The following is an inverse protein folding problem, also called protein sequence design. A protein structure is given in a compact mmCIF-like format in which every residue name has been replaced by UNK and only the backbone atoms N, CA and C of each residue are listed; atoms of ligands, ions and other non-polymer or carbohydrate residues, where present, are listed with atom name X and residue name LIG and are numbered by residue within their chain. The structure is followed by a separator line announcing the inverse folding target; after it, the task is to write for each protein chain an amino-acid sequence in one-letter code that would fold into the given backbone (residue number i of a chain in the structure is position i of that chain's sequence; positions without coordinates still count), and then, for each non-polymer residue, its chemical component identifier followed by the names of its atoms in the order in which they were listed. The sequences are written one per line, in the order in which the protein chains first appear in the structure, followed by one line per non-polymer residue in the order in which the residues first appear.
data_IF_086080419695
#
_entry.id   IF_086080419695
#
_cell.length_a   1.000
_cell.length_b   1.000
_cell.length_c   1.000
_cell.angle_alpha   90.00
_cell.angle_beta   90.00
_cell.angle_gamma   90.00
#
_symmetry.space_group_name_H-M   'P 1'
#
loop_
_entity.id
_entity.type
_entity.pdbx_description
1 polymer ?
#
# COMPACT_ATOMS: atom_id res chain seq x y z
N UNK A 1 14.20 -28.50 -39.65
CA UNK A 1 13.94 -28.71 -41.01
C UNK A 1 12.76 -29.63 -41.65
N UNK A 2 12.03 -28.74 -42.60
CA UNK A 2 11.03 -29.89 -43.02
C UNK A 2 11.69 -31.10 -43.35
N UNK A 3 10.22 -32.17 -42.92
CA UNK A 3 10.98 -33.50 -43.09
C UNK A 3 10.37 -33.91 -45.00
N UNK A 4 11.31 -34.29 -45.62
CA UNK A 4 10.84 -34.62 -46.55
C UNK A 4 10.24 -36.35 -46.63
N UNK A 5 8.89 -36.12 -47.53
CA UNK A 5 8.15 -37.25 -47.92
C UNK A 5 9.67 -38.01 -48.76
N UNK A 6 9.07 -39.74 -48.60
CA UNK A 6 9.89 -40.51 -49.82
C UNK A 6 8.91 -39.95 -51.42
N UNK A 7 7.97 -39.87 -51.75
CA UNK A 7 6.54 -39.96 -52.55
C UNK A 7 6.80 -38.79 -52.93
N UNK A 8 7.66 -37.62 -52.21
CA UNK A 8 7.86 -36.38 -53.09
C UNK A 8 8.95 -36.22 -53.78
N UNK A 9 9.66 -37.43 -53.48
CA UNK A 9 11.75 -37.24 -53.89
C UNK A 9 11.24 -38.11 -55.47
N UNK A 10 11.87 -37.82 -56.36
CA UNK A 10 12.26 -38.28 -57.33
C UNK A 10 14.12 -38.65 -57.40
N UNK A 11 14.29 -39.80 -57.11
CA UNK A 11 15.16 -40.59 -56.93
C UNK A 11 16.31 -40.60 -58.49
N UNK A 12 17.37 -40.39 -58.59
CA UNK A 12 18.06 -40.86 -60.17
C UNK A 12 18.46 -42.13 -60.30
N UNK A 13 19.27 -42.75 -58.82
CA UNK A 13 19.32 -43.89 -59.11
C UNK A 13 18.68 -44.74 -58.33
N UNK A 14 18.41 -46.23 -58.58
CA UNK A 14 17.38 -47.04 -57.52
C UNK A 14 17.87 -47.15 -56.09
N UNK A 15 17.29 -47.25 -54.93
CA UNK A 15 17.34 -47.13 -53.88
C UNK A 15 18.06 -48.27 -53.45
N UNK A 16 19.24 -48.12 -52.46
CA UNK A 16 20.15 -49.03 -52.07
C UNK A 16 19.34 -50.40 -51.62
N UNK A 17 19.29 -51.45 -51.77
CA UNK A 17 18.09 -52.63 -51.52
C UNK A 17 18.13 -53.06 -49.78
N UNK A 18 19.39 -53.05 -49.29
CA UNK A 18 19.65 -53.47 -47.84
C UNK A 18 19.44 -52.10 -46.94
N UNK A 19 19.06 -50.70 -47.46
CA UNK A 19 18.54 -49.53 -46.41
C UNK A 19 17.45 -49.36 -46.05
N UNK A 20 17.14 -49.38 -45.07
CA UNK A 20 15.25 -48.51 -44.11
C UNK A 20 16.43 -47.05 -44.66
N UNK A 21 15.39 -46.44 -45.82
CA UNK A 21 15.66 -44.73 -45.34
C UNK A 21 14.28 -43.76 -44.96
N UNK A 22 13.35 -44.62 -44.40
CA UNK A 22 11.77 -44.33 -44.08
C UNK A 22 12.23 -44.14 -42.63
N UNK A 23 11.49 -43.28 -41.97
CA UNK A 23 11.26 -43.62 -40.54
C UNK A 23 10.13 -43.86 -40.03
N UNK A 24 9.57 -45.26 -39.05
CA UNK A 24 8.26 -45.87 -39.05
C UNK A 24 7.33 -44.95 -38.31
N UNK A 25 8.41 -43.34 -37.83
CA UNK A 25 6.96 -43.12 -36.97
C UNK A 25 6.38 -41.54 -38.03
N UNK A 26 7.41 -41.42 -38.41
CA UNK A 26 7.07 -40.15 -38.97
C UNK A 26 6.36 -40.49 -40.81
N UNK A 27 6.91 -41.92 -41.40
CA UNK A 27 6.78 -41.98 -42.61
C UNK A 27 7.60 -40.99 -43.58
N UNK A 28 8.38 -40.52 -43.10
CA UNK A 28 9.15 -39.44 -44.02
C UNK A 28 10.48 -40.15 -44.38
N UNK A 29 11.59 -39.74 -44.66
CA UNK A 29 13.17 -39.49 -44.67
C UNK A 29 13.81 -39.64 -43.50
N UNK A 30 14.47 -40.52 -43.06
CA UNK A 30 15.21 -40.13 -41.81
C UNK A 30 16.13 -39.02 -41.80
N UNK A 31 16.03 -38.47 -40.73
CA UNK A 31 16.23 -37.38 -40.77
C UNK A 31 16.94 -37.13 -39.10
N UNK A 32 18.69 -37.15 -39.21
CA UNK A 32 19.65 -37.86 -38.23
C UNK A 32 19.09 -39.04 -37.85
N UNK A 33 19.22 -40.13 -38.46
CA UNK A 33 18.98 -41.49 -37.80
C UNK A 33 19.62 -41.79 -36.70
N UNK A 34 18.32 -42.35 -36.22
CA UNK A 34 19.37 -43.51 -34.42
C UNK A 34 18.89 -44.49 -34.36
N UNK A 35 19.79 -45.28 -34.28
CA UNK A 35 19.29 -46.61 -33.99
C UNK A 35 19.00 -46.96 -32.88
N UNK A 36 18.21 -48.16 -32.36
CA UNK A 36 17.59 -48.72 -31.11
C UNK A 36 18.49 -49.65 -30.94
N UNK A 37 18.83 -49.33 -29.74
CA UNK A 37 19.66 -50.72 -29.26
C UNK A 37 18.61 -52.19 -29.11
N UNK A 38 17.46 -52.11 -29.20
CA UNK A 38 17.06 -53.15 -28.81
C UNK A 38 16.53 -54.39 -29.85
N UNK A 39 16.24 -53.61 -30.82
CA UNK A 39 15.83 -54.48 -32.43
C UNK A 39 16.37 -53.68 -33.28
N UNK A 40 17.55 -52.89 -33.57
CA UNK A 40 18.41 -52.29 -34.47
C UNK A 40 17.87 -51.51 -35.29
N UNK A 41 16.42 -50.97 -35.52
CA UNK A 41 15.61 -50.33 -36.06
C UNK A 41 16.01 -48.65 -36.12
N UNK A 42 16.03 -48.04 -37.71
CA UNK A 42 16.40 -46.64 -37.50
C UNK A 42 15.26 -45.62 -37.03
N UNK A 43 15.24 -44.70 -36.36
CA UNK A 43 14.60 -43.40 -36.43
C UNK A 43 15.18 -42.10 -36.64
N UNK A 44 14.29 -41.17 -36.73
CA UNK A 44 14.74 -39.50 -36.88
C UNK A 44 15.05 -39.28 -35.41
N UNK A 45 16.14 -38.89 -35.04
CA UNK A 45 16.38 -38.66 -33.36
C UNK A 45 15.31 -37.82 -33.08
N UNK A 46 14.10 -36.71 -33.74
CA UNK A 46 13.27 -36.07 -32.75
C UNK A 46 11.64 -37.09 -32.61
N UNK A 47 12.01 -38.21 -33.29
CA UNK A 47 11.00 -38.90 -33.16
C UNK A 47 11.14 -40.13 -32.29
N UNK A 48 12.15 -40.88 -32.05
CA UNK A 48 12.44 -41.41 -30.86
C UNK A 48 12.75 -40.98 -29.51
N UNK A 49 13.71 -39.49 -29.98
CA UNK A 49 13.55 -39.08 -28.20
C UNK A 49 11.81 -38.67 -27.52
N UNK A 50 11.24 -38.39 -28.90
CA UNK A 50 9.97 -38.09 -28.23
C UNK A 50 9.00 -39.31 -27.38
N UNK A 51 9.39 -40.24 -28.03
CA UNK A 51 8.45 -41.80 -27.51
C UNK A 51 9.50 -41.87 -26.27
N UNK A 52 10.52 -41.94 -26.18
CA UNK A 52 10.86 -41.80 -25.23
C UNK A 52 10.64 -40.75 -23.46
N UNK A 53 10.40 -39.37 -24.34
CA UNK A 53 9.73 -38.58 -23.53
C UNK A 53 8.47 -38.76 -23.15
N UNK A 54 7.88 -39.08 -23.73
CA UNK A 54 6.23 -40.04 -23.13
C UNK A 54 6.26 -41.43 -22.35
N UNK A 55 7.47 -41.45 -22.06
CA UNK A 55 7.16 -43.30 -21.61
C UNK A 55 7.45 -44.49 -22.14
N UNK A 56 7.30 -44.17 -23.59
CA UNK A 56 6.63 -44.96 -24.73
C UNK A 56 7.60 -46.05 -24.82
N UNK A 57 7.17 -47.18 -24.81
CA UNK A 57 7.97 -48.46 -25.75
C UNK A 57 8.95 -48.02 -27.15
N UNK A 58 9.44 -49.08 -27.47
CA UNK A 58 10.21 -49.07 -28.61
C UNK A 58 8.71 -49.22 -30.15
N UNK A 59 8.85 -48.48 -30.76
CA UNK A 59 7.74 -48.35 -31.98
C UNK A 59 7.57 -49.76 -32.92
N UNK A 60 9.03 -50.65 -32.70
CA UNK A 60 9.07 -51.92 -33.89
C UNK A 60 8.77 -53.06 -32.97
N UNK A 61 9.27 -52.62 -31.56
CA UNK A 61 9.61 -54.43 -31.04
C UNK A 61 8.61 -54.36 -29.62
N UNK A 62 8.10 -53.18 -29.59
CA UNK A 62 7.65 -53.02 -27.86
C UNK A 62 8.15 -52.97 -26.76
N UNK A 63 9.48 -53.04 -26.88
CA UNK A 63 10.57 -53.18 -25.34
C UNK A 63 10.51 -51.65 -24.91
N UNK A 64 10.56 -52.09 -23.61
CA UNK A 64 10.43 -51.00 -22.60
C UNK A 64 11.67 -50.01 -22.25
N UNK A 65 12.82 -50.89 -22.20
CA UNK A 65 14.43 -50.63 -22.15
C UNK A 65 15.09 -50.61 -23.62
N UNK A 66 15.43 -48.93 -24.06
CA UNK A 66 16.14 -49.04 -25.00
C UNK A 66 17.22 -47.80 -25.14
N UNK A 67 18.49 -47.62 -25.70
CA UNK A 67 19.05 -46.83 -25.31
C UNK A 67 18.80 -46.57 -27.20
N UNK A 68 19.12 -45.26 -27.79
CA UNK A 68 19.02 -44.34 -29.28
C UNK A 68 20.40 -44.07 -29.65
N UNK A 69 20.91 -44.38 -30.37
CA UNK A 69 22.47 -44.05 -31.02
C UNK A 69 22.40 -44.03 -31.88
N UNK A 70 23.40 -42.48 -32.47
CA UNK A 70 23.33 -42.30 -33.77
C UNK A 70 23.87 -42.93 -34.50
N UNK A 71 23.28 -43.02 -35.95
CA UNK A 71 23.75 -44.01 -37.41
C UNK A 71 24.59 -43.42 -37.68
N UNK A 72 25.33 -43.30 -38.04
CA UNK A 72 26.12 -42.10 -38.69
C UNK A 72 26.68 -42.71 -39.96
N UNK A 73 26.45 -44.31 -40.37
CA UNK A 73 26.23 -45.00 -41.68
C UNK A 73 25.40 -44.31 -42.50
N UNK A 74 24.33 -44.78 -41.62
CA UNK A 74 22.89 -44.92 -42.36
C UNK A 74 22.47 -42.75 -42.79
N UNK A 75 22.80 -42.10 -41.67
CA UNK A 75 23.10 -41.03 -42.16
C UNK A 75 24.02 -40.31 -43.31
N UNK A 76 25.06 -41.08 -43.27
CA UNK A 76 26.10 -40.98 -45.04
C UNK A 76 25.40 -41.10 -45.84
N UNK A 77 24.40 -42.60 -46.00
CA UNK A 77 24.28 -43.13 -47.34
C UNK A 77 22.68 -42.42 -47.51
N UNK A 78 22.12 -41.86 -46.24
CA UNK A 78 21.02 -41.08 -46.93
C UNK A 78 21.52 -39.83 -47.65
N UNK A 79 22.16 -39.24 -46.68
CA UNK A 79 22.73 -37.78 -47.55
C UNK A 79 23.35 -37.65 -49.23
N UNK A 80 24.14 -39.19 -49.19
CA UNK A 80 24.64 -39.42 -50.05
C UNK A 80 23.18 -39.40 -51.51
N UNK A 81 22.37 -39.77 -51.51
CA UNK A 81 21.47 -40.35 -52.02
C UNK A 81 21.04 -39.02 -53.43
N UNK A 82 21.21 -39.20 -54.22
CA UNK A 82 20.85 -38.66 -55.95
C UNK A 82 19.55 -38.25 -55.77
N UNK A 83 19.47 -37.26 -56.06
CA UNK A 83 17.81 -37.01 -56.27
C UNK A 83 17.91 -35.93 -56.94
N UNK A 84 16.35 -35.94 -57.99
CA UNK A 84 15.91 -34.32 -58.64
C UNK A 84 14.93 -33.74 -57.45
N UNK A 85 15.34 -32.03 -58.05
CA UNK A 85 14.56 -30.75 -57.23
C UNK A 85 13.28 -31.54 -57.27
N UNK A 86 12.62 -31.10 -56.33
CA UNK A 86 11.30 -31.50 -56.17
C UNK A 86 9.89 -30.23 -56.68
N UNK A 87 10.63 -29.53 -57.32
CA UNK A 87 10.28 -28.78 -58.33
C UNK A 87 10.08 -29.23 -60.03
N UNK A 88 11.13 -30.13 -60.13
CA UNK A 88 11.13 -30.90 -61.27
C UNK A 88 9.99 -31.01 -62.38
N UNK A 89 8.38 -31.15 -62.06
CA UNK A 89 7.68 -31.04 -62.95
C UNK A 89 7.35 -29.25 -63.23
N UNK A 90 7.60 -28.68 -62.48
CA UNK A 90 7.18 -27.29 -63.13
C UNK A 90 8.41 -26.76 -63.74
N UNK A 91 9.60 -27.59 -64.17
CA UNK A 91 10.84 -27.37 -65.32
C UNK A 91 12.15 -27.05 -64.34
N UNK A 92 12.28 -27.49 -63.04
CA UNK A 92 13.25 -27.35 -62.58
C UNK A 92 14.53 -28.45 -62.75
N UNK A 93 15.37 -28.60 -63.79
CA UNK A 93 16.35 -29.19 -64.43
C UNK A 93 17.36 -30.09 -63.40
N UNK A 94 17.66 -29.44 -61.71
CA UNK A 94 18.58 -29.76 -60.85
C UNK A 94 18.87 -31.01 -59.98
N UNK A 95 19.40 -31.54 -59.94
CA UNK A 95 20.00 -32.88 -59.58
C UNK A 95 20.96 -32.88 -58.88
N UNK A 96 21.40 -33.33 -57.32
CA UNK A 96 22.50 -34.03 -56.87
C UNK A 96 22.03 -34.79 -55.31
N UNK A 97 22.74 -34.97 -54.57
CA UNK A 97 22.66 -34.94 -53.55
C UNK A 97 21.98 -34.69 -52.17
N UNK A 98 21.16 -35.22 -51.39
CA UNK A 98 19.54 -34.94 -50.71
C UNK A 98 20.25 -33.81 -49.72
N UNK A 99 21.67 -34.12 -49.14
CA UNK A 99 21.75 -32.99 -48.41
C UNK A 99 22.02 -31.80 -48.99
N UNK A 100 21.92 -31.74 -49.88
CA UNK A 100 21.97 -30.10 -50.99
C UNK A 100 20.91 -29.64 -51.55
N UNK A 101 19.71 -30.48 -51.64
CA UNK A 101 18.63 -30.12 -51.82
C UNK A 101 18.05 -28.57 -50.61
N UNK A 102 17.98 -28.63 -49.72
CA UNK A 102 17.76 -27.54 -48.82
C UNK A 102 18.78 -26.27 -49.22
N UNK A 103 19.92 -26.24 -49.72
CA UNK A 103 20.68 -24.60 -50.39
C UNK A 103 20.10 -24.66 -51.45
N UNK A 104 19.85 -25.65 -52.36
CA UNK A 104 19.40 -25.66 -53.73
C UNK A 104 17.84 -24.46 -53.56
N UNK A 105 16.95 -25.57 -52.90
CA UNK A 105 15.79 -24.86 -52.67
C UNK A 105 15.26 -23.62 -51.85
N UNK A 106 16.42 -23.77 -50.47
CA UNK A 106 16.76 -21.94 -50.20
C UNK A 106 15.21 -21.42 -50.02
N UNK A 107 14.39 -21.98 -49.41
CA UNK A 107 12.41 -21.95 -49.28
C UNK A 107 12.96 -20.77 -47.91
N UNK A 108 13.65 -20.10 -47.11
CA UNK A 108 12.93 -19.18 -46.53
C UNK A 108 13.87 -17.90 -47.40
N UNK A 109 14.77 -17.93 -48.36
CA UNK A 109 15.25 -17.14 -48.85
C UNK A 109 14.26 -16.55 -49.93
N UNK A 110 14.71 -15.12 -50.88
CA UNK A 110 13.97 -14.32 -51.81
C UNK A 110 14.72 -15.08 -52.59
N UNK A 111 15.66 -14.97 -53.10
CA UNK A 111 17.59 -15.57 -53.70
C UNK A 111 17.39 -16.85 -53.27
N UNK A 112 17.89 -18.03 -54.33
CA UNK A 112 18.58 -19.01 -54.09
C UNK A 112 18.78 -19.68 -55.73
N UNK A 113 19.49 -20.69 -55.96
CA UNK A 113 19.60 -21.37 -56.70
C UNK A 113 18.55 -21.88 -57.85
N UNK A 114 17.38 -22.30 -57.00
CA UNK A 114 16.09 -23.01 -57.89
C UNK A 114 15.33 -21.72 -57.80
N UNK A 115 14.80 -21.71 -59.28
CA UNK A 115 14.43 -20.50 -59.84
C UNK A 115 12.97 -21.10 -60.10
N UNK A 116 12.77 -22.34 -60.29
CA UNK A 116 10.74 -22.57 -60.01
C UNK A 116 10.13 -23.00 -58.44
N UNK A 117 11.72 -22.33 -57.55
CA UNK A 117 10.70 -22.54 -55.66
C UNK A 117 9.76 -21.28 -55.97
N UNK A 118 8.29 -22.04 -54.93
CA UNK A 118 7.51 -20.90 -54.73
C UNK A 118 8.02 -20.02 -53.80
N UNK A 119 8.07 -18.85 -53.62
CA UNK A 119 8.46 -17.84 -52.49
C UNK A 119 7.48 -16.75 -52.00
N UNK A 120 7.62 -16.23 -50.96
CA UNK A 120 6.01 -15.38 -50.49
C UNK A 120 6.24 -13.63 -51.02
N UNK A 121 5.40 -13.24 -51.55
CA UNK A 121 5.64 -12.01 -52.23
C UNK A 121 6.32 -10.93 -51.37
N UNK A 122 7.09 -9.93 -51.62
CA UNK A 122 7.60 -9.26 -50.85
C UNK A 122 6.41 -7.83 -50.27
N UNK A 123 5.73 -8.04 -50.49
CA UNK A 123 4.43 -7.09 -49.98
C UNK A 123 3.45 -7.91 -49.40
N UNK A 124 4.08 -9.14 -48.71
CA UNK A 124 3.15 -9.91 -47.92
C UNK A 124 2.64 -9.39 -46.84
N UNK A 125 3.54 -8.25 -46.14
CA UNK A 125 3.69 -7.54 -45.02
C UNK A 125 1.99 -6.56 -44.93
N UNK A 126 2.12 -5.89 -46.78
CA UNK A 126 1.36 -5.32 -46.85
C UNK A 126 -0.21 -6.11 -47.25
N UNK A 127 -0.46 -7.42 -47.11
CA UNK A 127 -1.11 -8.23 -46.86
C UNK A 127 -1.39 -9.02 -48.55
N UNK A 128 -0.44 -9.08 -49.18
CA UNK A 128 -0.21 -9.52 -50.47
C UNK A 128 0.05 -11.38 -50.43
N UNK A 129 -0.90 -12.18 -50.42
CA UNK A 129 -0.88 -13.85 -49.90
C UNK A 129 -0.42 -15.03 -50.94
N UNK A 130 0.17 -13.71 -52.18
CA UNK A 130 0.52 -15.11 -53.25
C UNK A 130 2.22 -15.18 -53.12
N UNK A 131 2.02 -16.28 -53.79
CA UNK A 131 3.51 -17.11 -53.45
C UNK A 131 4.39 -17.63 -54.86
N UNK A 132 4.62 -16.51 -55.99
CA UNK A 132 5.06 -16.54 -57.03
C UNK A 132 6.02 -17.19 -57.53
N UNK A 133 6.83 -17.99 -58.46
CA UNK A 133 8.17 -18.85 -58.27
C UNK A 133 9.02 -17.46 -58.54
N UNK A 134 10.19 -18.27 -57.63
CA UNK A 134 11.64 -17.14 -57.74
C UNK A 134 11.49 -16.50 -58.72
N UNK A 135 11.77 -17.39 -59.98
CA UNK A 135 11.74 -16.38 -61.64
C UNK A 135 10.56 -15.21 -61.62
N UNK A 136 9.42 -15.45 -61.48
CA UNK A 136 8.33 -14.92 -61.63
C UNK A 136 8.05 -13.22 -60.83
N UNK A 137 8.66 -13.23 -59.67
CA UNK A 137 8.60 -12.47 -58.99
C UNK A 137 8.66 -11.28 -59.50
N UNK A 138 9.42 -10.33 -60.53
CA UNK A 138 9.69 -9.27 -60.96
C UNK A 138 8.29 -8.90 -61.61
N UNK A 139 7.68 -9.61 -62.52
CA UNK A 139 6.35 -10.43 -63.07
C UNK A 139 5.07 -9.88 -61.76
N UNK A 140 5.32 -10.55 -61.32
CA UNK A 140 4.07 -10.90 -60.20
C UNK A 140 3.89 -9.26 -59.45
N UNK A 141 5.58 -8.80 -58.93
CA UNK A 141 5.45 -7.08 -58.08
C UNK A 141 5.13 -6.10 -58.81
N UNK A 142 5.28 -5.86 -60.50
CA UNK A 142 4.91 -5.12 -61.46
C UNK A 142 3.33 -4.84 -61.41
N UNK A 143 2.32 -6.31 -60.90
CA UNK A 143 0.95 -5.77 -60.28
C UNK A 143 0.77 -4.52 -59.81
N UNK A 144 -0.54 -4.05 -60.70
CA UNK A 144 -1.17 -2.71 -59.86
C UNK A 144 -1.56 -3.55 -58.70
N UNK A 145 -1.84 -4.21 -58.24
CA UNK A 145 -2.21 -4.66 -57.07
C UNK A 145 -1.73 -4.44 -55.81
N UNK A 146 -0.40 -4.68 -55.76
CA UNK A 146 0.58 -4.34 -54.72
C UNK A 146 0.88 -2.58 -54.58
N UNK A 147 -0.01 -1.67 -55.66
CA UNK A 147 0.55 -0.48 -55.31
C UNK A 147 -1.02 -0.03 -54.33
N UNK A 148 -2.18 -0.70 -55.00
CA UNK A 148 -2.96 -0.40 -54.41
C UNK A 148 -3.22 -0.87 -52.42
N UNK A 149 -2.38 -2.06 -51.93
CA UNK A 149 -1.86 -2.39 -51.00
C UNK A 149 -1.49 -1.90 -50.49
N UNK A 150 -0.06 -0.92 -50.85
CA UNK A 150 0.94 0.45 -50.46
C UNK A 150 -0.06 1.36 -49.74
N UNK A 151 -0.94 1.95 -50.93
CA UNK A 151 -1.59 3.15 -50.27
C UNK A 151 -2.50 3.15 -49.30
N UNK A 152 -2.97 1.80 -49.32
CA UNK A 152 -4.06 1.56 -48.03
C UNK A 152 -3.10 1.32 -46.58
N UNK A 153 -1.97 0.75 -46.98
CA UNK A 153 -0.99 0.72 -45.78
C UNK A 153 -0.53 1.65 -45.24
N UNK A 154 -0.26 2.77 -46.15
CA UNK A 154 0.73 3.97 -45.67
C UNK A 154 -0.82 5.08 -45.23
N UNK A 155 -1.46 4.92 -45.72
CA UNK A 155 -2.88 5.45 -45.36
C UNK A 155 -3.23 4.91 -43.24
N UNK A 156 -2.91 3.93 -43.17
CA UNK A 156 -3.27 3.68 -41.90
C UNK A 156 -1.49 3.56 -41.32
N UNK A 157 -0.71 3.80 -41.68
CA UNK A 157 0.33 4.06 -41.09
C UNK A 157 0.42 5.37 -40.42
N UNK A 158 -0.28 6.69 -41.17
CA UNK A 158 -0.25 7.84 -41.07
C UNK A 158 -0.69 8.15 -39.79
N UNK A 159 -2.43 7.15 -39.75
CA UNK A 159 -3.20 7.35 -38.80
C UNK A 159 -2.85 6.97 -37.62
N UNK A 160 -1.98 5.68 -37.28
CA UNK A 160 -0.93 5.24 -36.69
C UNK A 160 -0.01 6.12 -35.89
N UNK A 161 0.65 6.58 -36.75
CA UNK A 161 1.17 7.90 -36.23
C UNK A 161 1.05 9.10 -35.92
N UNK A 162 0.24 9.36 -36.47
CA UNK A 162 -0.81 11.21 -35.57
C UNK A 162 -1.39 10.48 -34.28
N UNK A 163 -1.68 8.95 -34.05
CA UNK A 163 -2.36 8.69 -32.92
C UNK A 163 -1.32 8.58 -32.14
N UNK A 164 -0.07 7.98 -32.29
CA UNK A 164 1.25 7.49 -31.63
C UNK A 164 1.27 9.07 -31.00
N UNK A 165 1.81 10.47 -31.76
CA UNK A 165 2.14 11.48 -31.45
C UNK A 165 1.33 12.24 -30.49
N UNK A 166 -0.38 11.96 -30.65
CA UNK A 166 -1.31 12.26 -29.50
C UNK A 166 -1.43 11.51 -28.32
N UNK A 167 -0.58 10.31 -27.62
CA UNK A 167 -0.16 9.43 -27.20
C UNK A 167 0.98 10.48 -26.60
N UNK A 168 1.70 10.78 -27.51
CA UNK A 168 3.16 10.99 -26.43
C UNK A 168 3.07 12.59 -25.94
N UNK A 169 2.17 13.56 -26.29
CA UNK A 169 2.03 14.63 -25.77
C UNK A 169 1.00 14.35 -24.36
N UNK A 170 -0.20 13.26 -24.09
CA UNK A 170 -0.56 12.60 -23.24
C UNK A 170 0.30 12.74 -22.17
N UNK A 171 1.30 11.42 -22.64
CA UNK A 171 1.90 10.95 -21.37
C UNK A 171 3.06 12.02 -21.12
N UNK A 172 3.21 12.92 -21.83
CA UNK A 172 4.21 14.23 -20.83
C UNK A 172 3.23 14.74 -20.07
N UNK A 173 2.11 14.80 -20.67
CA UNK A 173 1.08 15.99 -19.52
C UNK A 173 1.36 14.68 -17.97
N UNK A 174 0.92 13.47 -18.39
CA UNK A 174 0.43 12.62 -17.07
C UNK A 174 2.08 12.46 -15.93
N UNK A 175 3.11 12.54 -17.07
CA UNK A 175 4.46 12.83 -16.39
C UNK A 175 4.41 13.60 -15.70
N UNK A 176 4.31 15.35 -15.81
CA UNK A 176 4.23 16.32 -14.80
C UNK A 176 3.04 16.13 -13.45
N UNK A 177 2.12 15.57 -13.76
CA UNK A 177 1.36 15.39 -13.04
C UNK A 177 1.56 14.57 -11.82
N UNK A 178 2.28 13.52 -12.05
CA UNK A 178 3.00 12.77 -10.99
C UNK A 178 3.69 13.36 -10.34
N UNK A 179 5.30 13.80 -11.20
CA UNK A 179 5.85 14.47 -10.59
C UNK A 179 5.31 15.97 -9.52
N UNK A 180 3.90 16.52 -9.56
CA UNK A 180 3.23 17.06 -8.57
C UNK A 180 3.02 16.21 -7.43
N UNK A 181 2.33 15.00 -8.01
CA UNK A 181 1.88 14.28 -6.33
C UNK A 181 2.76 14.01 -5.77
N UNK A 182 4.20 13.39 -6.29
CA UNK A 182 5.34 12.39 -5.44
C UNK A 182 5.97 14.36 -4.52
N UNK A 183 5.78 15.38 -4.82
CA UNK A 183 6.43 16.30 -3.98
C UNK A 183 5.10 16.33 -3.24
N UNK A 184 3.91 16.49 -3.13
CA UNK A 184 3.01 16.16 -2.11
C UNK A 184 2.96 15.55 -1.03
N UNK A 185 2.93 14.01 -2.32
CA UNK A 185 3.50 13.04 -1.02
C UNK A 185 4.29 12.98 -0.18
N UNK A 186 5.72 13.33 -0.38
CA UNK A 186 6.98 13.79 0.35
C UNK A 186 6.38 14.77 1.61
N UNK A 187 5.65 16.05 1.05
CA UNK A 187 5.62 16.77 2.30
C UNK A 187 4.32 15.69 3.18
N UNK A 188 3.25 15.26 2.80
CA UNK A 188 2.84 14.68 3.62
C UNK A 188 3.52 13.76 4.67
N UNK A 189 4.32 12.74 3.91
CA UNK A 189 5.49 12.23 5.31
C UNK A 189 6.11 12.96 5.46
N UNK A 190 6.82 13.98 5.50
CA UNK A 190 7.49 15.11 6.71
C UNK A 190 6.64 15.57 7.63
N UNK A 191 5.17 15.79 7.53
CA UNK A 191 4.21 16.15 8.63
C UNK A 191 3.75 15.17 9.24
N UNK A 192 3.68 13.73 8.75
CA UNK A 192 3.76 12.25 9.20
C UNK A 192 4.38 12.28 10.46
N UNK A 193 5.87 12.32 9.76
CA UNK A 193 7.24 11.72 10.86
C UNK A 193 7.20 12.79 12.44
N UNK A 194 6.67 14.55 11.92
CA UNK A 194 6.71 15.35 12.57
C UNK A 194 5.34 14.93 14.06
N UNK A 195 4.29 14.71 13.43
CA UNK A 195 3.44 14.01 14.42
C UNK A 195 3.68 12.92 14.98
N UNK A 196 3.96 11.33 14.50
CA UNK A 196 4.46 10.45 14.87
C UNK A 196 5.61 10.91 16.55
N UNK A 197 6.40 11.67 16.02
CA UNK A 197 7.66 12.05 17.33
C UNK A 197 6.61 12.73 18.13
N UNK A 198 5.56 13.43 17.84
CA UNK A 198 4.75 14.35 18.65
C UNK A 198 4.37 13.29 19.40
N UNK A 199 3.42 12.30 19.10
CA UNK A 199 2.48 10.75 19.56
C UNK A 199 3.36 10.38 20.72
N UNK A 200 4.36 10.16 20.37
CA UNK A 200 5.62 8.78 20.60
C UNK A 200 6.06 9.79 22.02
N UNK A 201 6.30 10.81 22.16
CA UNK A 201 6.87 12.12 23.39
C UNK A 201 5.88 11.50 24.26
N UNK A 202 4.42 11.84 23.78
CA UNK A 202 3.68 12.14 24.62
C UNK A 202 3.39 10.93 25.73
N UNK A 203 3.17 9.68 24.71
CA UNK A 203 2.76 8.48 25.19
C UNK A 203 3.90 7.43 26.42
N UNK A 204 5.04 8.49 26.39
CA UNK A 204 5.91 8.07 27.58
C UNK A 204 6.18 9.46 28.42
N UNK A 205 5.52 10.25 28.86
CA UNK A 205 5.63 11.25 29.52
C UNK A 205 5.06 11.01 30.98
N UNK A 206 6.03 9.95 31.32
CA UNK A 206 5.81 10.46 32.96
C UNK A 206 5.26 11.85 33.63
N UNK A 207 3.98 11.30 33.92
CA UNK A 207 3.06 12.64 34.39
C UNK A 207 4.18 13.40 35.80
N UNK A 208 4.78 14.42 35.79
CA UNK A 208 5.38 14.49 37.00
C UNK A 208 4.68 16.18 37.48
N UNK A 209 3.68 16.12 36.72
CA UNK A 209 3.28 17.84 37.02
C UNK A 209 1.46 17.37 36.12
N UNK A 210 0.85 18.44 37.37
CA UNK A 210 -1.06 18.26 36.80
C UNK A 210 -1.16 19.39 35.69
N UNK A 211 -1.67 19.08 34.51
CA UNK A 211 -2.49 20.67 33.91
C UNK A 211 -3.54 21.12 34.35
N UNK A 212 -3.62 22.07 33.88
CA UNK A 212 -4.85 23.34 34.18
C UNK A 212 -6.17 22.38 34.09
N UNK A 213 -7.10 22.73 34.88
CA UNK A 213 -7.34 23.48 36.00
C UNK A 213 -6.51 23.21 37.55
N UNK A 214 -5.60 24.29 38.15
CA UNK A 214 -5.05 23.68 39.37
C UNK A 214 -5.58 24.46 40.98
N UNK A 215 -5.55 24.02 41.41
CA UNK A 215 -5.90 24.61 43.05
C UNK A 215 -4.30 25.45 43.32
N UNK A 216 -4.37 26.81 43.55
CA UNK A 216 -3.44 27.79 44.34
C UNK A 216 -3.87 27.94 45.52
N UNK A 217 -3.65 27.49 46.70
CA UNK A 217 -4.12 27.79 47.98
C UNK A 217 -2.90 28.64 48.60
N UNK A 218 -2.88 29.51 49.52
CA UNK A 218 -2.86 30.73 50.67
C UNK A 218 -1.69 30.08 51.04
N UNK A 219 -0.64 30.29 51.74
CA UNK A 219 0.46 30.25 52.50
C UNK A 219 0.88 28.87 52.04
N UNK A 220 0.66 27.57 51.02
CA UNK A 220 1.52 26.73 50.64
C UNK A 220 2.43 26.89 49.51
N UNK A 221 3.52 25.94 49.34
CA UNK A 221 4.02 25.79 48.39
C UNK A 221 4.07 26.13 46.77
N UNK A 222 4.77 26.46 46.08
CA UNK A 222 4.22 27.00 44.52
C UNK A 222 3.47 25.42 43.90
N UNK A 223 2.87 25.26 43.17
CA UNK A 223 2.21 24.51 42.23
C UNK A 223 2.57 24.37 41.12
N UNK A 224 3.48 23.09 40.47
CA UNK A 224 3.84 23.52 39.00
C UNK A 224 2.89 22.99 38.05
N UNK A 225 2.78 23.21 36.86
CA UNK A 225 1.92 22.79 36.25
C UNK A 225 1.65 22.99 34.25
N UNK A 226 1.63 22.05 34.01
CA UNK A 226 1.76 22.60 32.23
C UNK A 226 0.22 23.27 32.28
N UNK A 227 0.09 24.03 30.96
CA UNK A 227 -0.78 25.07 30.38
C UNK A 227 -1.84 24.20 29.67
N UNK A 228 -1.18 22.93 28.89
CA UNK A 228 -2.09 22.29 28.22
C UNK A 228 -1.36 20.63 28.08
N UNK A 229 -2.11 19.71 27.66
CA UNK A 229 -1.45 18.67 26.90
C UNK A 229 0.29 18.87 26.21
N UNK A 230 0.71 19.93 25.91
CA UNK A 230 1.97 20.08 25.31
C UNK A 230 2.20 21.48 25.35
N UNK A 231 1.73 22.04 26.97
CA UNK A 231 1.61 23.36 27.08
C UNK A 231 3.10 24.19 27.44
N UNK A 232 3.08 25.48 28.15
CA UNK A 232 4.29 25.50 28.70
C UNK A 232 4.53 25.72 30.45
N UNK A 233 5.12 24.96 30.70
CA UNK A 233 5.50 24.43 32.21
C UNK A 233 5.72 25.79 33.35
N UNK A 234 4.78 25.89 34.46
CA UNK A 234 4.97 27.45 34.85
C UNK A 234 4.42 26.82 36.41
N UNK A 235 4.71 27.38 37.21
CA UNK A 235 4.05 27.39 38.51
C UNK A 235 3.69 28.64 39.10
N UNK A 236 2.84 28.74 40.19
CA UNK A 236 2.00 29.39 40.88
C UNK A 236 2.18 29.44 42.23
N UNK A 237 2.07 30.25 42.78
CA UNK A 237 2.10 30.62 44.25
C UNK A 237 1.09 32.20 44.82
N UNK A 238 0.19 31.55 46.09
CA UNK A 238 -0.68 32.21 46.54
C UNK A 238 -0.50 33.03 47.99
N UNK A 239 0.34 34.01 48.08
CA UNK A 239 0.10 34.90 49.21
C UNK A 239 -0.53 36.12 50.02
N UNK A 240 -0.72 36.18 50.67
CA UNK A 240 -1.56 37.26 51.74
C UNK A 240 -0.41 38.88 51.42
N UNK A 241 -0.67 39.49 51.61
CA UNK A 241 -0.78 40.84 51.17
C UNK A 241 -0.91 42.02 51.98
N UNK A 242 -0.52 43.17 52.70
CA UNK A 242 -0.90 44.00 53.51
C UNK A 242 -2.94 44.10 53.27
N UNK A 243 -3.16 44.30 54.83
CA UNK A 243 -4.70 45.07 55.05
C UNK A 243 -4.64 46.51 54.79
N UNK A 244 -5.74 46.79 54.11
CA UNK A 244 -5.66 48.64 54.07
C UNK A 244 -7.01 48.54 54.97
N UNK A 245 -6.42 49.33 56.03
CA UNK A 245 -7.54 49.73 56.85
C UNK A 245 -8.72 51.19 56.68
N UNK A 246 -8.17 51.71 55.93
CA UNK A 246 -9.41 52.81 55.51
C UNK A 246 -10.02 52.35 54.42
N UNK A 247 -10.02 51.47 53.49
CA UNK A 247 -10.67 50.75 52.11
C UNK A 247 -11.60 49.36 52.68
N UNK A 248 -11.25 48.71 54.08
CA UNK A 248 -11.58 47.75 54.34
C UNK A 248 -11.21 46.16 53.42
N UNK A 249 -9.70 46.60 53.05
CA UNK A 249 -9.74 45.44 52.06
C UNK A 249 -8.58 44.74 52.08
N UNK A 250 -8.23 43.60 52.42
CA UNK A 250 -7.02 42.84 51.88
C UNK A 250 -6.27 42.24 50.41
N UNK A 251 -5.31 42.67 50.39
CA UNK A 251 -4.63 42.46 49.14
C UNK A 251 -4.08 40.83 49.34
N UNK A 252 -4.40 39.99 47.87
CA UNK A 252 -3.17 38.87 47.65
C UNK A 252 -2.57 38.88 46.64
N UNK A 253 -1.55 37.99 46.19
CA UNK A 253 -0.33 38.10 45.40
C UNK A 253 -0.40 36.76 45.15
N UNK A 254 -0.93 36.90 43.50
CA UNK A 254 -0.58 35.33 42.53
C UNK A 254 0.75 35.66 42.36
N UNK A 255 1.69 34.80 42.14
CA UNK A 255 3.06 34.98 41.64
C UNK A 255 2.91 34.08 40.53
N UNK A 256 3.87 34.23 39.86
CA UNK A 256 3.56 32.87 38.33
C UNK A 256 5.27 33.04 38.11
N UNK A 257 5.73 32.24 37.51
CA UNK A 257 6.91 31.88 36.89
C UNK A 257 7.00 30.81 36.04
N UNK A 258 7.63 30.94 34.71
CA UNK A 258 7.82 30.18 33.67
C UNK A 258 8.95 29.68 33.85
N UNK A 259 9.26 28.20 33.70
CA UNK A 259 10.20 27.24 33.96
C UNK A 259 10.59 26.01 32.34
N UNK A 260 12.08 26.16 32.16
CA UNK A 260 12.23 24.94 31.01
C UNK A 260 11.18 23.58 31.55
N UNK A 261 10.86 23.18 30.48
CA UNK A 261 9.53 22.70 30.14
C UNK A 261 10.25 21.59 29.27
N UNK A 262 9.28 20.26 29.20
CA UNK A 262 9.83 19.46 28.49
C UNK A 262 9.38 19.33 26.52
N UNK A 263 8.73 20.40 26.31
CA UNK A 263 7.72 21.07 25.13
C UNK A 263 7.93 22.14 24.78
N UNK A 264 9.24 22.50 25.44
CA UNK A 264 9.70 23.98 24.61
C UNK A 264 10.23 24.32 23.54
N UNK A 265 11.04 23.46 22.82
CA UNK A 265 11.46 22.61 21.72
C UNK A 265 10.14 22.76 20.47
N UNK A 266 9.21 22.60 20.77
CA UNK A 266 7.57 22.54 20.09
C UNK A 266 7.10 24.31 20.18
N UNK A 267 7.71 25.21 20.71
CA UNK A 267 7.17 26.37 21.04
C UNK A 267 5.66 26.61 20.97
N UNK A 268 5.47 26.04 22.19
CA UNK A 268 4.00 25.76 22.66
C UNK A 268 3.36 27.75 22.71
N UNK A 269 2.15 27.43 21.73
CA UNK A 269 1.69 28.98 21.85
C UNK A 269 1.07 29.03 23.64
N UNK A 270 1.53 30.26 23.91
CA UNK A 270 0.95 30.51 26.11
C UNK A 270 -0.80 30.91 25.28
N UNK A 271 -1.78 30.49 25.80
CA UNK A 271 -3.11 30.74 26.02
C UNK A 271 -3.17 31.28 27.20
N UNK A 272 -4.42 32.14 27.26
CA UNK A 272 -4.59 33.23 28.43
C UNK A 272 -5.59 32.10 29.32
N UNK A 273 -4.91 32.35 30.50
CA UNK A 273 -4.69 31.69 31.84
C UNK A 273 -5.61 32.88 32.93
N UNK A 274 -6.58 32.28 33.66
CA UNK A 274 -7.73 33.20 34.66
C UNK A 274 -8.16 32.80 35.58
N UNK A 275 -8.11 33.24 36.65
CA UNK A 275 -8.57 32.95 37.88
C UNK A 275 -10.03 33.31 38.37
N UNK A 276 -11.01 32.55 38.91
CA UNK A 276 -12.05 32.96 39.52
C UNK A 276 -12.18 32.99 40.70
N UNK A 277 -11.22 33.73 41.36
CA UNK A 277 -10.86 34.59 42.43
C UNK A 277 -11.93 35.96 43.09
N UNK A 278 -13.31 35.94 42.54
CA UNK A 278 -14.10 37.25 43.11
C UNK A 278 -15.60 36.63 42.05
N UNK A 279 -15.64 35.61 41.94
CA UNK A 279 -16.70 35.23 40.75
C UNK A 279 -16.73 36.07 39.49
N UNK A 280 -15.38 36.35 39.26
CA UNK A 280 -14.99 36.95 38.22
C UNK A 280 -13.79 36.37 37.52
N UNK A 281 -13.66 36.33 36.22
CA UNK A 281 -12.38 35.80 35.20
C UNK A 281 -11.31 36.72 35.50
N UNK A 282 -10.69 36.87 36.44
CA UNK A 282 -9.31 37.81 36.71
C UNK A 282 -7.94 37.24 35.40
N UNK A 283 -7.93 38.10 34.62
CA UNK A 283 -6.91 37.53 33.61
C UNK A 283 -5.29 37.07 34.34
N UNK A 284 -4.61 36.13 34.56
CA UNK A 284 -3.57 36.08 35.10
C UNK A 284 -2.46 36.21 34.09
N UNK A 285 -2.71 36.05 32.87
CA UNK A 285 -2.38 35.81 31.51
C UNK A 285 -2.70 36.42 30.38
N UNK A 286 -2.50 37.28 29.79
CA UNK A 286 -2.91 38.42 28.81
C UNK A 286 -2.31 38.32 27.44
N UNK A 287 -0.69 38.03 28.01
CA UNK A 287 -0.06 38.13 26.15
C UNK A 287 0.43 36.65 25.58
N UNK A 288 -0.15 36.19 24.66
CA UNK A 288 -0.21 35.38 23.87
C UNK A 288 1.34 35.08 23.77
N UNK A 289 1.73 36.43 23.09
CA UNK A 289 3.17 36.06 22.49
C UNK A 289 4.42 36.33 22.85
N UNK A 290 4.59 36.95 23.91
CA UNK A 290 5.72 37.08 25.34
C UNK A 290 6.60 36.51 25.43
N UNK A 291 7.83 36.26 25.03
CA UNK A 291 8.90 35.36 25.24
C UNK A 291 9.60 35.91 26.82
N UNK A 292 8.64 35.37 27.58
CA UNK A 292 9.00 35.24 29.13
C UNK A 292 10.31 34.12 29.29
N UNK A 293 10.95 35.15 30.45
CA UNK A 293 11.92 34.88 30.75
C UNK A 293 11.99 32.80 31.52
N UNK A 294 12.60 32.29 31.12
CA UNK A 294 12.86 30.58 32.35
C UNK A 294 13.48 31.15 33.35
N UNK A 295 12.93 30.48 34.44
CA UNK A 295 13.38 30.86 35.79
C UNK A 295 13.56 29.03 36.80
N UNK A 296 14.60 29.41 37.42
CA UNK A 296 14.79 27.94 37.93
C UNK A 296 13.54 27.37 38.81
N UNK A 297 13.03 26.03 39.24
CA UNK A 297 11.64 25.72 39.75
C UNK A 297 11.07 25.92 41.25
N UNK A 298 12.38 26.25 41.59
CA UNK A 298 12.04 26.91 43.40
C UNK A 298 11.89 28.31 43.49
N UNK A 299 11.78 29.05 42.38
CA UNK A 299 12.25 30.26 42.19
C UNK A 299 11.18 31.05 42.99
N UNK A 300 9.56 30.21 43.49
CA UNK A 300 8.32 31.25 43.63
C UNK A 300 8.52 30.86 45.44
N UNK A 301 9.26 29.98 45.07
CA UNK A 301 9.35 29.03 47.26
C UNK A 301 10.12 29.90 47.79
N UNK A 302 11.29 30.46 47.38
CA UNK A 302 11.77 31.19 48.16
C UNK A 302 11.91 32.51 48.52
N UNK A 303 10.26 33.59 48.16
CA UNK A 303 9.89 34.56 47.96
C UNK A 303 9.23 34.38 49.37
N UNK A 304 9.65 35.77 50.29
CA UNK A 304 9.10 35.81 51.57
C UNK A 304 8.45 37.66 51.06
N UNK A 305 7.28 37.87 50.83
CA UNK A 305 6.83 38.96 50.87
C UNK A 305 5.96 39.68 52.14
N UNK A 306 6.87 40.28 53.10
CA UNK A 306 5.71 40.41 54.15
C UNK A 306 5.36 42.20 53.90
N UNK A 307 5.38 43.04 52.93
CA UNK A 307 4.70 44.29 52.81
C UNK A 307 4.85 44.70 51.48
N UNK A 308 3.42 44.99 50.58
CA UNK A 308 3.24 45.77 49.55
C UNK A 308 4.33 46.05 48.32
N UNK A 309 5.40 46.99 49.28
CA UNK A 309 6.26 47.40 47.71
C UNK A 309 7.49 46.06 48.10
N UNK A 310 7.21 44.85 48.45
CA UNK A 310 8.69 44.15 47.95
C UNK A 310 8.90 43.58 46.62
N UNK A 311 10.00 44.06 46.13
CA UNK A 311 10.54 43.72 45.14
C UNK A 311 10.41 42.06 44.74
N UNK A 312 9.91 41.55 43.61
CA UNK A 312 9.88 40.85 42.65
C UNK A 312 10.93 40.43 42.23
N UNK A 313 11.45 39.05 42.17
CA UNK A 313 12.99 38.92 40.97
C UNK A 313 12.70 39.11 39.58
N UNK A 314 13.54 39.45 38.42
CA UNK A 314 13.16 39.77 37.57
C UNK A 314 12.57 38.30 36.68
N UNK A 315 11.67 38.94 35.31
CA UNK A 315 10.70 37.36 35.34
C UNK A 315 9.82 36.86 36.02
N UNK A 316 9.85 37.07 36.94
CA UNK A 316 8.40 36.42 38.32
C UNK A 316 6.82 37.59 37.48
N UNK A 317 5.64 37.26 37.69
CA UNK A 317 4.83 38.09 37.13
C UNK A 317 4.26 38.10 38.56
N UNK A 318 3.98 39.34 39.14
CA UNK A 318 2.69 39.33 40.12
C UNK A 318 1.78 39.78 40.07
N UNK A 319 0.52 39.28 39.97
CA UNK A 319 -0.57 39.50 39.90
C UNK A 319 -1.68 40.36 41.29
N UNK A 320 -1.92 41.51 41.83
CA UNK A 320 -2.52 42.07 42.83
C UNK A 320 -4.04 41.76 42.73
N UNK A 321 -4.48 40.56 43.72
CA UNK A 321 -6.01 40.38 43.91
C UNK A 321 -6.50 40.81 45.19
N UNK A 322 -7.68 41.60 45.10
CA UNK A 322 -8.27 41.96 46.22
C UNK A 322 -10.05 41.66 46.79
N UNK A 323 -9.62 41.41 48.20
CA UNK A 323 -10.72 41.46 48.57
C UNK A 323 -11.23 42.27 49.52
N UNK A 324 -12.59 42.19 49.52
CA UNK A 324 -13.49 42.98 51.40
C UNK A 324 -12.76 41.91 52.43
N UNK A 325 -12.59 42.45 53.39
CA UNK A 325 -12.09 42.03 54.47
C UNK A 325 -13.15 41.27 55.66
N UNK A 326 -14.18 41.02 55.10
CA UNK A 326 -15.45 40.14 55.48
C UNK A 326 -15.50 38.76 54.99
N UNK A 327 -14.92 39.16 53.11
CA UNK A 327 -14.82 37.69 52.98
C UNK A 327 -13.52 36.95 53.25
N UNK A 328 -12.35 37.72 53.52
CA UNK A 328 -10.65 37.19 53.59
C UNK A 328 -10.81 36.96 55.03
N UNK A 329 -11.59 36.60 56.41
CA UNK A 329 -11.58 36.69 57.44
C UNK A 329 -12.20 35.43 57.75
N UNK A 330 -13.48 34.84 56.73
CA UNK A 330 -14.21 34.06 57.09
C UNK A 330 -13.58 32.50 56.88
N UNK A 331 -12.31 32.30 55.55
CA UNK A 331 -12.24 31.00 54.78
C UNK A 331 -10.30 31.18 54.64
N UNK A 332 -10.07 30.12 54.28
CA UNK A 332 -8.62 29.73 53.73
C UNK A 332 -8.66 30.02 51.94
N UNK A 333 -8.44 30.98 51.64
CA UNK A 333 -8.31 31.60 50.01
C UNK A 333 -7.67 30.43 49.96
N UNK A 334 -8.61 30.38 47.85
CA UNK A 334 -7.55 29.94 47.33
C UNK A 334 -8.23 29.94 45.78
N UNK A 335 -6.82 29.93 44.78
CA UNK A 335 -7.38 30.27 43.50
C UNK A 335 -6.91 29.46 42.67
N UNK A 336 -8.51 29.11 41.66
CA UNK A 336 -8.35 28.30 40.42
C UNK A 336 -7.95 28.71 39.23
N UNK A 337 -6.33 29.11 39.17
CA UNK A 337 -6.13 28.59 37.46
C UNK A 337 -6.18 28.00 36.67
N UNK A 338 -7.27 28.81 35.65
CA UNK A 338 -7.80 27.95 34.30
C UNK A 338 -7.52 28.76 32.88
N UNK A 339 -8.36 27.49 32.15
CA UNK A 339 -8.12 28.14 30.42
C UNK A 339 -9.34 28.47 30.20
N UNK A 340 -9.72 29.55 29.58
CA UNK A 340 -10.70 30.33 29.13
C UNK A 340 -11.91 29.13 28.01
N UNK A 341 -13.19 28.85 28.40
CA UNK A 341 -13.35 27.55 27.67
C UNK A 341 -13.80 27.62 26.10
N UNK A 342 -13.95 28.90 25.40
CA UNK A 342 -13.66 29.36 24.40
C UNK A 342 -12.58 29.03 23.23
N UNK A 343 -11.58 28.47 24.32
CA UNK A 343 -9.91 28.57 23.63
C UNK A 343 -9.97 26.85 23.53
N UNK A 344 -10.91 26.01 23.72
CA UNK A 344 -10.79 24.84 23.35
C UNK A 344 -11.08 24.37 21.77
N UNK A 345 -11.76 24.90 21.13
CA UNK A 345 -12.65 24.84 20.20
C UNK A 345 -11.71 25.60 18.83
N UNK A 346 -10.10 25.76 18.88
CA UNK A 346 -9.25 26.40 17.70
C UNK A 346 -8.01 25.65 17.49
N UNK A 347 -7.55 24.80 17.73
CA UNK A 347 -7.40 23.79 16.88
C UNK A 347 -7.38 23.61 15.17
N UNK A 348 -7.43 24.47 14.89
CA UNK A 348 -7.77 24.54 13.48
C UNK A 348 -6.84 23.43 12.60
N UNK A 349 -6.12 22.62 13.04
CA UNK A 349 -5.48 21.68 12.44
C UNK A 349 -5.92 20.58 12.87
N UNK A 350 -6.35 20.08 13.65
CA UNK A 350 -6.97 18.86 14.41
C UNK A 350 -8.17 19.16 14.29
N UNK A 351 -8.99 19.96 14.08
CA UNK A 351 -10.99 19.78 13.91
C UNK A 351 -10.76 18.77 13.12
N UNK A 352 -10.61 18.75 11.63
CA UNK A 352 -11.36 18.03 10.54
C UNK A 352 -10.31 16.35 10.78
N UNK A 353 -9.53 16.15 11.31
CA UNK A 353 -8.72 14.98 11.49
C UNK A 353 -9.76 14.48 12.37
N UNK A 354 -10.19 14.74 13.99
CA UNK A 354 -10.59 14.70 15.06
C UNK A 354 -12.75 14.42 14.86
N UNK A 355 -12.68 14.88 13.51
CA UNK A 355 -14.54 15.44 13.24
C UNK A 355 -14.09 13.67 11.95
N UNK A 356 -13.18 13.83 11.47
CA UNK A 356 -13.27 12.60 10.44
C UNK A 356 -13.17 11.31 11.15
N UNK A 357 -12.20 11.43 12.40
CA UNK A 357 -12.17 10.37 13.51
C UNK A 357 -13.82 9.96 14.13
N UNK A 358 -13.79 10.95 14.58
CA UNK A 358 -15.34 10.64 15.43
C UNK A 358 -16.57 10.28 14.10
N UNK A 359 -16.82 10.73 12.82
CA UNK A 359 -17.52 10.12 12.02
C UNK A 359 -16.82 8.78 11.75
N UNK A 360 -15.67 8.03 11.69
CA UNK A 360 -15.49 6.41 11.13
C UNK A 360 -15.91 5.55 12.52
N UNK A 361 -15.22 6.32 13.79
CA UNK A 361 -15.71 5.81 14.91
C UNK A 361 -17.29 5.39 15.30
N UNK A 362 -17.67 6.27 15.18
CA UNK A 362 -18.99 6.55 15.40
C UNK A 362 -19.52 5.27 14.32
N UNK A 363 -19.94 5.21 12.61
CA UNK A 363 -20.17 4.72 12.24
C UNK A 363 -19.95 3.00 12.24
N UNK A 364 -18.70 2.48 12.96
CA UNK A 364 -18.11 1.41 13.42
C UNK A 364 -18.70 0.95 14.68
N UNK A 365 -18.90 2.14 15.39
CA UNK A 365 -19.99 1.53 16.84
C UNK A 365 -21.41 1.30 16.07
N UNK A 366 -22.07 1.98 15.36
CA UNK A 366 -23.22 1.55 14.92
C UNK A 366 -23.30 0.65 14.63
N UNK A 367 -22.30 0.30 13.41
CA UNK A 367 -22.43 -1.11 12.98
C UNK A 367 -22.33 -2.25 13.79
N UNK A 368 -20.92 -2.02 15.30
CA UNK A 368 -20.85 -2.91 15.75
C UNK A 368 -22.26 -3.23 16.57
N UNK A 369 -23.01 -2.01 17.11
CA UNK A 369 -23.94 -1.97 17.58
C UNK A 369 -25.36 -3.28 17.25
N UNK A 370 -25.63 -2.81 15.65
CA UNK A 370 -26.53 -3.26 15.12
C UNK A 370 -26.00 -4.98 14.75
N UNK A 371 -24.90 -5.48 14.40
CA UNK A 371 -24.42 -7.03 14.73
C UNK A 371 -24.48 -7.29 16.18
N UNK A 372 -24.39 -6.51 17.29
CA UNK A 372 -25.05 -7.08 18.48
C UNK A 372 -26.47 -6.85 18.90
N UNK A 373 -27.06 -6.37 18.13
CA UNK A 373 -28.69 -6.08 18.52
C UNK A 373 -29.12 -7.27 17.67
N UNK A 374 -29.15 -7.73 16.29
CA UNK A 374 -29.04 -8.72 15.97
C UNK A 374 -28.93 -10.04 16.51
N UNK A 375 -27.98 -10.09 16.27
CA UNK A 375 -27.66 -11.52 17.36
C UNK A 375 -28.09 -11.68 19.04
N UNK A 376 -28.48 -10.45 19.36
CA UNK A 376 -28.99 -10.72 20.71
C UNK A 376 -31.14 -10.72 20.44
N UNK A 377 -31.28 -10.44 19.13
CA UNK A 377 -32.08 -10.57 19.07
C UNK A 377 -32.75 -12.10 18.39
N UNK A 378 -31.56 -12.30 17.46
CA UNK A 378 -31.51 -13.84 17.49
C UNK A 378 -31.53 -14.86 18.44
N UNK A 379 -30.81 -14.85 18.96
CA UNK A 379 -30.64 -15.15 20.62
C UNK A 379 -31.99 -15.59 21.54
N UNK A 380 -32.58 -14.15 21.40
CA UNK A 380 -33.46 -14.24 22.47
C UNK A 380 -35.34 -15.04 21.39
N UNK A 381 -34.88 -15.10 20.02
CA UNK A 381 -35.95 -15.91 19.10
C UNK A 381 -35.67 -17.46 19.38
N UNK A 382 -33.94 -17.73 19.03
CA UNK A 382 -33.94 -19.44 19.71
C UNK A 382 -34.31 -19.43 21.26
N UNK A 383 -34.09 -18.52 21.73
CA UNK A 383 -34.90 -18.90 23.14
C UNK A 383 -36.15 -19.05 23.36
N UNK A 384 -37.15 -18.52 22.74
CA UNK A 384 -38.39 -18.60 22.42
C UNK A 384 -38.61 -19.69 21.53
N UNK A 385 -38.12 -20.25 21.00
CA UNK A 385 -38.22 -21.39 20.29
C UNK A 385 -38.14 -22.12 20.76
N UNK A 386 -37.02 -22.70 21.39
CA UNK A 386 -36.58 -23.52 22.81
C UNK A 386 -37.64 -23.63 23.96
N UNK A 387 -38.09 -22.38 24.48
CA UNK A 387 -38.84 -22.51 25.53
C UNK A 387 -40.32 -23.10 25.02
N UNK A 388 -40.63 -22.75 23.58
CA UNK A 388 -42.17 -23.23 22.92
C UNK A 388 -41.73 -24.79 22.71
N UNK A 389 -40.19 -25.07 22.09
CA UNK A 389 -40.18 -26.38 22.11
C UNK A 389 -40.21 -27.40 23.02
N UNK A 390 -39.35 -27.10 24.51
CA UNK A 390 -39.44 -27.64 25.31
C UNK A 390 -40.87 -27.34 26.25
N UNK A 391 -41.94 -27.17 25.59
CA UNK A 391 -43.70 -26.97 26.07
C UNK A 391 -44.14 -28.31 25.41
N UNK A 392 -43.10 -28.49 24.30
CA UNK A 392 -43.47 -29.81 23.13
C UNK A 392 -42.65 -31.04 23.66
N UNK A 393 -42.19 -30.91 24.85
CA UNK A 393 -42.26 -32.57 24.71
C UNK A 393 -40.82 -33.12 24.11
N UNK A 394 -39.95 -32.08 24.04
CA UNK A 394 -38.48 -33.31 23.05
C UNK A 394 -37.41 -32.53 24.16
N UNK A 395 -36.45 -33.39 24.68
CA UNK A 395 -35.24 -33.10 25.06
C UNK A 395 -34.19 -33.06 24.11
N UNK A 396 -33.51 -31.73 24.46
CA UNK A 396 -32.27 -31.90 24.14
C UNK A 396 -31.23 -31.50 25.54
N UNK A 397 -30.32 -32.37 25.73
CA UNK A 397 -29.49 -32.08 26.85
C UNK A 397 -28.44 -30.88 26.96
N UNK A 398 -28.74 -30.30 28.16
CA UNK A 398 -28.00 -28.76 28.52
C UNK A 398 -26.86 -29.28 28.38
N UNK A 399 -26.43 -27.71 27.32
CA UNK A 399 -24.85 -26.93 27.17
C UNK A 399 -24.93 -26.52 28.64
N UNK A 400 -24.61 -26.53 29.64
CA UNK A 400 -24.45 -24.90 30.70
C UNK A 400 -22.96 -23.94 30.17
N UNK A 401 -23.79 -22.97 29.43
CA UNK A 401 -22.85 -21.86 29.36
C UNK A 401 -23.04 -20.75 30.20
N UNK A 402 -22.25 -20.82 31.78
CA UNK A 402 -22.42 -19.67 32.65
C UNK A 402 -21.95 -18.62 32.24
N UNK A 403 -22.96 -17.64 31.61
CA UNK A 403 -22.64 -16.17 32.05
C UNK A 403 -23.32 -15.25 32.93
N UNK A 404 -22.42 -15.19 33.84
CA UNK A 404 -22.70 -14.33 35.14
C UNK A 404 -22.91 -12.97 34.44
N UNK A 405 -24.29 -12.20 35.09
CA UNK A 405 -24.66 -11.05 34.76
C UNK A 405 -24.11 -10.01 35.31
N UNK A 406 -23.34 -9.58 35.48
CA UNK A 406 -22.84 -8.12 36.25
C UNK A 406 -22.68 -6.63 35.71
N UNK A 407 -23.11 -6.26 34.89
CA UNK A 407 -23.16 -4.87 33.92
C UNK A 407 -23.84 -4.22 34.31
N UNK A 408 -23.44 -3.52 35.42
CA UNK A 408 -24.63 -2.87 35.74
C UNK A 408 -24.18 -1.34 34.81
N UNK A 409 -25.09 -0.79 33.87
CA UNK A 409 -25.11 0.48 33.35
C UNK A 409 -25.94 1.32 34.48
N UNK A 410 -25.31 2.45 34.74
CA UNK A 410 -26.20 3.56 35.36
C UNK A 410 -26.22 4.41 34.33
N UNK A 411 -27.77 4.67 34.14
CA UNK A 411 -27.65 6.07 33.11
C UNK A 411 -28.68 6.96 33.84
N UNK A 412 -27.83 7.95 34.23
CA UNK A 412 -28.46 9.34 35.05
C UNK A 412 -28.73 9.97 34.19
N UNK A 413 -30.10 10.12 33.45
CA UNK A 413 -30.81 11.45 32.68
C UNK A 413 -31.08 12.31 33.84
N UNK A 414 -29.78 13.37 33.59
CA UNK A 414 -30.48 14.65 33.84
C UNK A 414 -29.56 15.84 33.17
N UNK A 415 -30.82 16.75 32.60
CA UNK A 415 -30.66 17.43 32.00
C UNK A 415 -28.97 18.51 31.93
N UNK A 416 -28.24 18.49 31.54
CA UNK A 416 -27.66 19.30 30.58
C UNK A 416 -25.96 18.39 30.47
N UNK A 417 -25.48 18.90 29.12
CA UNK A 417 -24.58 18.26 28.24
C UNK A 417 -22.88 18.09 28.88
N UNK A 418 -22.61 16.46 29.94
CA UNK A 418 -21.20 16.30 29.76
C UNK A 418 -21.04 14.87 30.22
N UNK A 419 -20.33 14.76 28.73
CA UNK A 419 -19.90 12.94 29.18
C UNK A 419 -18.84 13.07 29.72
N UNK A 420 -18.73 12.86 31.01
CA UNK A 420 -17.71 12.13 31.61
C UNK A 420 -17.13 11.13 30.75
N UNK A 421 -15.95 10.59 30.67
CA UNK A 421 -15.37 9.02 30.00
C UNK A 421 -14.70 9.14 30.76
N UNK A 422 -15.12 8.53 32.08
CA UNK A 422 -14.29 7.88 33.14
C UNK A 422 -13.36 6.48 32.72
N UNK A 423 -11.77 7.19 32.69
CA UNK A 423 -11.04 5.54 32.18
C UNK A 423 -10.97 5.12 33.70
N UNK A 424 -11.81 4.08 34.35
CA UNK A 424 -11.42 3.31 35.40
C UNK A 424 -10.23 2.18 35.28
N UNK A 425 -9.09 2.45 35.23
CA UNK A 425 -8.09 1.57 35.74
C UNK A 425 -9.15 0.34 37.04
N UNK A 426 -8.54 -1.02 36.25
CA UNK A 426 -9.22 -1.88 37.63
C UNK A 426 -8.03 -2.28 37.62
N UNK A 427 -7.22 -2.34 38.96
CA UNK A 427 -5.78 -2.60 39.48
C UNK A 427 -6.36 -3.40 40.48
N UNK A 428 -6.02 -4.65 40.46
CA UNK A 428 -6.14 -6.09 41.32
C UNK A 428 -6.50 -5.70 42.83
N UNK A 429 -6.85 -6.29 43.43
CA UNK A 429 -7.13 -7.09 44.95
C UNK A 429 -8.14 -7.02 45.73
N UNK A 430 -8.91 -8.16 45.92
CA UNK A 430 -9.17 -8.95 47.63
C UNK A 430 -9.94 -9.70 46.88
#
# INVERSE_FOLDING_TARGET
MAQLNKEELSFVEDLPQHVEIECPVCLNILTDPHLVSCCGHNFCRTCIERVKASNGSCPMCKEKEYQAIPDKKCSRIINGLEVYCSNKEKGCEWKGELKNMSTHLNKEKREGECQYQPIDCVFSWAGCNDKPLRKDVHVHTADTKHMTLLAVACGQLKKENEQIKLLEEKNQKLKSEVDKLEKHVEILNNENTILKDFVLNNTKADNSYPLLPVDVTEGRPAVHFYTSTCGRHMSARLMRGDRNVTDRTVHFFILLAFHEGKFDKLKPKLRKVFTDFTNEATPLIEDTEATHQQLPTDILNGIELRSGDATVPEGVIKITLVLSWFSAILRQVNVVAQVHHNQISTSKLLLPVIDSLRVHITASIDTLRDVYGYNLYSMRQLHRDIAVTSSTGNTFTDVSIDISPNWKFCVVSGSTTLIKVAFGAICTQF
#
